data_IF_486674192669
#
_entry.id   IF_486674192669
#
_cell.length_a   1.000
_cell.length_b   1.000
_cell.length_c   1.000
_cell.angle_alpha   90.00
_cell.angle_beta   90.00
_cell.angle_gamma   90.00
#
_symmetry.space_group_name_H-M   'P 1'
#
loop_
_entity.id
_entity.type
_entity.pdbx_description
1 polymer ?
#
# COMPACT_ATOMS: atom_id res chain seq x y z
N UNK A 1 -0.45 13.15 -33.41
CA UNK A 1 -1.14 13.31 -32.10
C UNK A 1 0.57 13.55 -31.55
N UNK A 2 0.48 14.10 -30.64
CA UNK A 2 2.09 14.75 -29.78
C UNK A 2 2.50 13.58 -28.47
N UNK A 3 3.58 13.33 -28.63
CA UNK A 3 4.52 12.19 -27.85
C UNK A 3 4.95 12.51 -26.68
N UNK A 4 4.20 13.96 -26.44
CA UNK A 4 5.19 15.02 -25.71
C UNK A 4 3.79 15.55 -24.26
N UNK A 5 3.08 14.24 -23.86
CA UNK A 5 2.37 14.41 -22.28
C UNK A 5 3.43 13.87 -21.37
N UNK A 6 3.75 14.57 -20.08
CA UNK A 6 4.65 14.37 -18.87
C UNK A 6 4.23 13.05 -18.29
N UNK A 7 2.99 13.02 -18.90
CA UNK A 7 2.05 11.78 -17.82
C UNK A 7 2.09 10.74 -18.70
N UNK A 8 2.29 9.61 -17.83
CA UNK A 8 2.26 8.45 -18.09
C UNK A 8 0.78 7.92 -17.59
N UNK A 9 0.07 8.22 -16.75
CA UNK A 9 -1.48 8.37 -16.35
C UNK A 9 -2.43 9.76 -16.39
N UNK A 10 -2.90 9.86 -16.92
CA UNK A 10 -4.41 11.01 -16.72
C UNK A 10 -5.09 10.04 -16.64
N UNK A 11 -6.19 10.46 -15.28
CA UNK A 11 -7.61 10.44 -14.97
C UNK A 11 -8.63 12.27 -15.32
N UNK A 12 -9.65 12.14 -15.99
CA UNK A 12 -9.79 13.26 -15.71
C UNK A 12 -11.42 12.81 -15.85
N UNK A 13 -11.68 14.04 -14.43
CA UNK A 13 -13.38 14.30 -14.46
C UNK A 13 -13.71 12.89 -13.34
N UNK A 14 -13.23 11.69 -13.39
CA UNK A 14 -13.38 10.98 -12.60
C UNK A 14 -14.47 10.84 -11.94
N UNK A 15 -15.81 10.03 -11.79
CA UNK A 15 -16.55 10.01 -10.98
C UNK A 15 -17.45 8.06 -11.04
N UNK A 16 -17.41 7.88 -9.59
CA UNK A 16 -17.86 6.76 -9.22
C UNK A 16 -18.51 6.57 -8.29
N UNK A 17 -20.45 6.34 -8.35
CA UNK A 17 -21.32 6.31 -7.40
C UNK A 17 -21.48 4.42 -7.05
N UNK A 18 -21.66 4.33 -6.33
CA UNK A 18 -22.49 3.11 -5.30
C UNK A 18 -23.90 3.93 -4.99
N UNK A 19 -24.27 2.61 -4.33
CA UNK A 19 -26.08 2.97 -3.96
C UNK A 19 -25.51 3.71 -2.54
N UNK A 20 -26.45 4.93 -2.73
CA UNK A 20 -26.07 5.91 -1.40
C UNK A 20 -24.97 6.39 -1.52
N UNK A 21 -23.44 6.17 -2.05
CA UNK A 21 -22.54 6.88 -2.08
C UNK A 21 -22.03 7.18 -3.35
N UNK A 22 -21.35 8.54 -3.45
CA UNK A 22 -20.66 9.11 -4.43
C UNK A 22 -19.11 8.76 -3.89
N UNK A 23 -18.22 7.98 -4.06
CA UNK A 23 -17.12 7.25 -3.78
C UNK A 23 -16.08 8.64 -4.38
N UNK A 24 -15.83 8.84 -5.80
CA UNK A 24 -15.06 9.94 -6.38
C UNK A 24 -16.62 10.49 -7.15
N UNK A 25 -16.01 12.19 -6.97
CA UNK A 25 -17.31 13.06 -7.77
C UNK A 25 -16.11 14.51 -8.21
N UNK A 26 -15.98 13.59 -9.84
CA UNK A 26 -15.13 14.60 -10.83
C UNK A 26 -13.71 14.84 -10.52
N UNK A 27 -13.26 13.63 -9.98
CA UNK A 27 -11.33 13.89 -9.71
C UNK A 27 -11.10 13.75 -10.75
N UNK A 28 -9.83 13.97 -10.83
CA UNK A 28 -8.74 14.42 -11.48
C UNK A 28 -7.38 14.01 -10.64
N UNK A 29 -6.38 13.41 -11.45
CA UNK A 29 -5.25 12.66 -11.24
C UNK A 29 -4.61 12.08 -12.07
N UNK A 30 -3.36 12.62 -12.03
CA UNK A 30 -1.76 12.55 -12.74
C UNK A 30 -0.76 12.06 -12.22
N UNK A 31 -0.14 11.17 -13.15
CA UNK A 31 1.07 10.58 -12.71
C UNK A 31 2.33 10.74 -13.94
N UNK A 32 3.35 11.17 -13.36
CA UNK A 32 4.86 12.07 -14.12
C UNK A 32 5.76 10.44 -14.50
N UNK A 33 5.95 10.48 -15.32
CA UNK A 33 7.01 9.07 -15.68
C UNK A 33 8.12 8.99 -14.45
N UNK A 34 8.78 7.81 -14.24
CA UNK A 34 9.78 7.73 -13.62
C UNK A 34 9.43 8.74 -11.87
N UNK A 35 7.99 9.11 -11.39
CA UNK A 35 7.82 9.50 -10.36
C UNK A 35 7.37 8.57 -9.27
N UNK A 36 7.21 8.85 -7.84
CA UNK A 36 6.43 8.32 -7.29
C UNK A 36 5.61 9.12 -6.51
N UNK A 37 4.32 9.19 -7.52
CA UNK A 37 2.57 10.09 -6.72
C UNK A 37 2.35 9.37 -5.98
N UNK A 38 2.32 10.51 -4.29
CA UNK A 38 1.68 9.43 -3.22
C UNK A 38 -0.24 9.94 -3.53
N UNK A 39 -0.49 9.16 -3.35
CA UNK A 39 -2.24 9.59 -3.18
C UNK A 39 -2.97 9.15 -1.60
N UNK A 40 -2.94 10.53 -1.18
CA UNK A 40 -3.58 10.52 0.28
C UNK A 40 -4.75 11.05 0.62
N UNK A 41 -4.92 10.50 2.24
CA UNK A 41 -6.65 11.23 2.32
C UNK A 41 -7.08 10.00 3.42
N UNK A 42 -8.00 10.16 4.04
CA UNK A 42 -8.57 9.23 5.37
C UNK A 42 -9.25 8.22 4.74
N UNK A 43 -9.28 7.21 5.41
CA UNK A 43 -10.22 6.12 5.40
C UNK A 43 -11.31 6.36 5.04
N UNK A 44 -12.00 5.65 3.61
CA UNK A 44 -13.33 6.43 2.66
C UNK A 44 -13.11 7.65 2.01
N UNK A 45 -12.12 8.33 2.08
CA UNK A 45 -11.44 9.32 1.61
C UNK A 45 -11.76 9.45 -0.34
N UNK A 46 -11.87 7.66 -1.00
CA UNK A 46 -12.55 7.63 -2.15
C UNK A 46 -10.74 6.95 -3.17
N UNK A 47 -9.64 6.54 -2.13
CA UNK A 47 -8.74 6.63 -2.65
C UNK A 47 -8.78 4.83 -3.29
N UNK A 48 -8.83 3.88 -2.57
CA UNK A 48 -8.73 2.73 -3.29
C UNK A 48 -9.76 2.67 -4.11
N UNK A 49 -10.86 2.96 -4.33
CA UNK A 49 -11.98 3.12 -5.53
C UNK A 49 -11.29 3.80 -6.74
N UNK A 50 -10.69 4.96 -7.11
CA UNK A 50 -9.73 5.44 -7.89
C UNK A 50 -8.80 4.86 -8.27
N UNK A 51 -8.31 4.06 -7.30
CA UNK A 51 -6.67 3.40 -7.92
C UNK A 51 -7.69 1.56 -8.51
N UNK A 52 -8.78 1.23 -7.88
CA UNK A 52 -9.59 0.03 -8.53
C UNK A 52 -10.30 0.28 -9.46
N UNK A 53 -10.49 1.57 -10.05
CA UNK A 53 -11.12 2.25 -11.62
C UNK A 53 -9.23 1.59 -12.61
N UNK A 54 -8.53 2.23 -11.87
CA UNK A 54 -7.41 2.30 -12.87
C UNK A 54 -6.60 1.15 -13.18
N UNK A 55 -6.88 0.25 -12.10
CA UNK A 55 -6.67 -1.13 -12.28
C UNK A 55 -7.80 -2.28 -13.23
N UNK A 56 -8.69 -1.48 -13.21
CA UNK A 56 -9.53 -2.51 -14.64
C UNK A 56 -10.68 -2.98 -13.29
N UNK A 57 -10.63 -2.73 -11.84
CA UNK A 57 -11.78 -3.38 -11.16
C UNK A 57 -13.14 -3.51 -11.37
N UNK A 58 -12.92 -1.93 -11.14
CA UNK A 58 -14.22 -1.05 -11.65
C UNK A 58 -14.33 -0.01 -12.94
N UNK A 59 -15.78 0.02 -13.30
CA UNK A 59 -15.90 1.11 -14.12
C UNK A 59 -16.21 1.98 -13.62
N UNK A 60 -15.80 3.58 -13.92
CA UNK A 60 -16.33 4.59 -13.98
C UNK A 60 -17.53 4.82 -14.01
N UNK A 61 -18.59 5.98 -13.64
CA UNK A 61 -19.82 6.19 -13.65
C UNK A 61 -19.50 7.23 -15.49
N UNK A 62 -18.66 8.27 -14.93
CA UNK A 62 -18.40 9.23 -15.91
C UNK A 62 -16.75 9.43 -15.95
N UNK A 63 -15.85 9.88 -17.20
CA UNK A 63 -14.66 10.64 -16.97
C UNK A 63 -13.98 10.11 -17.63
N UNK A 64 -12.85 10.22 -18.01
CA UNK A 64 -12.00 9.75 -18.87
C UNK A 64 -10.32 9.01 -17.90
N UNK A 65 -10.22 8.09 -18.82
CA UNK A 65 -8.44 7.47 -18.34
C UNK A 65 -7.89 7.62 -19.68
N UNK A 66 -6.77 8.23 -19.39
CA UNK A 66 -5.17 8.36 -20.41
C UNK A 66 -4.19 7.41 -19.85
N UNK A 67 -3.47 6.64 -20.44
CA UNK A 67 -2.45 5.63 -20.23
C UNK A 67 -1.00 6.15 -21.20
N UNK A 68 -0.18 6.32 -21.17
CA UNK A 68 1.03 6.89 -22.04
C UNK A 68 0.40 8.02 -23.16
N UNK A 69 -0.46 8.35 -23.26
CA UNK A 69 -0.94 9.49 -23.88
C UNK A 69 -2.86 9.02 -24.86
N UNK A 70 -2.67 7.65 -24.43
CA UNK A 70 -3.92 6.53 -24.87
C UNK A 70 -4.68 6.64 -24.39
N UNK A 71 -6.12 7.10 -24.96
CA UNK A 71 -7.56 6.92 -24.19
C UNK A 71 -7.37 5.33 -24.01
N UNK A 72 -7.81 4.90 -22.72
CA UNK A 72 -8.28 3.32 -22.62
C UNK A 72 -9.63 3.35 -21.77
N UNK A 73 -10.07 2.45 -21.46
CA UNK A 73 -10.96 1.93 -20.74
C UNK A 73 -10.90 0.77 -20.75
N UNK A 74 -11.04 0.41 -19.46
CA UNK A 74 -10.85 -1.12 -18.95
C UNK A 74 -11.75 -1.78 -18.50
N UNK A 75 -12.14 -2.99 -18.57
CA UNK A 75 -13.10 -3.79 -18.54
C UNK A 75 -12.54 -4.88 -17.37
N UNK A 76 -11.47 -5.17 -17.32
CA UNK A 76 -10.93 -6.17 -16.33
C UNK A 76 -9.33 -5.64 -15.96
N UNK A 77 -9.40 -6.49 -14.60
CA UNK A 77 -7.50 -6.07 -14.24
C UNK A 77 -6.64 -6.89 -15.87
N UNK A 78 -6.64 -7.24 -16.27
CA UNK A 78 -6.55 -8.05 -17.32
C UNK A 78 -5.98 -6.90 -18.49
N UNK A 79 -6.89 -5.75 -19.05
CA UNK A 79 -6.75 -5.05 -20.06
C UNK A 79 -5.63 -3.69 -19.15
N UNK A 80 -5.80 -3.82 -17.47
CA UNK A 80 -4.76 -2.58 -17.08
C UNK A 80 -3.52 -3.19 -17.34
N UNK A 81 -3.47 -4.74 -17.24
CA UNK A 81 -2.18 -5.47 -16.99
C UNK A 81 -1.14 -5.23 -18.69
N UNK A 82 -2.48 -5.33 -19.62
CA UNK A 82 -1.50 -4.95 -20.93
C UNK A 82 -1.28 -3.69 -20.81
N UNK A 83 -2.03 -2.65 -20.98
CA UNK A 83 -1.69 -1.19 -20.87
C UNK A 83 0.15 -1.15 -20.00
N UNK A 84 0.20 -2.24 -19.66
CA UNK A 84 1.42 -1.67 -18.34
C UNK A 84 0.96 -1.22 -16.95
N UNK A 85 -0.10 -1.08 -16.21
CA UNK A 85 -0.66 -1.35 -15.13
C UNK A 85 -0.69 -2.39 -14.06
N UNK A 86 0.01 -2.35 -13.09
CA UNK A 86 0.05 -3.83 -12.08
C UNK A 86 -0.49 -2.99 -10.93
N UNK A 87 -1.46 -3.75 -9.63
CA UNK A 87 -1.69 -3.16 -8.30
C UNK A 87 -0.72 -4.25 -8.00
N UNK A 88 -0.56 -3.69 -6.40
CA UNK A 88 0.00 -4.72 -5.01
C UNK A 88 -1.24 -3.92 -4.01
N UNK A 89 -2.18 -5.02 -3.58
CA UNK A 89 -3.22 -5.22 -2.85
C UNK A 89 -2.39 -4.90 -1.06
N UNK A 90 -3.17 -4.40 -0.44
CA UNK A 90 -3.03 -4.19 1.16
C UNK A 90 -2.92 -5.53 1.80
N UNK A 91 -3.50 -6.51 1.09
CA UNK A 91 -3.28 -7.35 1.36
C UNK A 91 -2.38 -8.83 0.24
N UNK A 92 -2.12 -9.36 0.59
CA UNK A 92 -1.03 -9.84 -0.31
C UNK A 92 -2.19 -11.19 -1.18
N UNK A 93 -2.64 -11.11 -2.50
CA UNK A 93 -2.74 -12.13 -3.24
C UNK A 93 -1.78 -12.66 -3.76
N UNK A 94 -1.30 -13.97 -3.14
CA UNK A 94 -0.59 -14.94 -3.26
C UNK A 94 -1.08 -16.23 -2.36
N UNK A 95 -0.58 -17.22 -3.33
CA UNK A 95 -1.26 -18.76 -2.90
C UNK A 95 0.02 -19.69 -1.70
N UNK A 96 -0.52 -19.67 -0.12
CA UNK A 96 0.83 -19.74 0.13
C UNK A 96 1.69 -21.00 -0.07
N UNK A 97 0.42 -22.29 -0.48
CA UNK A 97 0.89 -23.49 -0.93
C UNK A 97 1.66 -23.52 -2.14
N UNK A 98 1.95 -22.26 -2.98
CA UNK A 98 2.68 -22.87 -4.22
C UNK A 98 3.49 -21.91 -3.35
N UNK A 99 4.84 -22.35 -4.81
CA UNK A 99 6.12 -21.88 -4.63
C UNK A 99 5.92 -20.17 -5.27
N UNK A 100 7.33 -19.57 -4.92
CA UNK A 100 7.45 -17.81 -5.71
C UNK A 100 6.93 -18.12 -7.01
N UNK A 101 7.67 -19.44 -7.96
CA UNK A 101 7.79 -18.97 -9.08
C UNK A 101 6.19 -19.77 -9.94
N UNK A 102 5.62 -20.30 -8.76
CA UNK A 102 4.00 -20.80 -9.51
C UNK A 102 3.20 -19.71 -9.25
N UNK A 103 3.26 -18.80 -8.18
CA UNK A 103 2.51 -17.77 -8.15
C UNK A 103 2.93 -16.17 -9.00
N UNK A 104 3.97 -16.36 -9.35
CA UNK A 104 4.46 -15.29 -10.58
C UNK A 104 3.80 -15.91 -11.96
N UNK A 105 3.58 -16.84 -12.65
CA UNK A 105 3.40 -17.47 -13.39
C UNK A 105 1.77 -17.74 -13.61
N UNK A 106 0.91 -18.07 -12.27
CA UNK A 106 -0.33 -18.09 -12.35
C UNK A 106 -1.61 -16.74 -12.98
N UNK A 107 -2.24 -17.92 -13.70
CA UNK A 107 -3.13 -16.48 -14.46
C UNK A 107 -2.39 -16.72 -15.63
N UNK A 108 -1.12 -16.33 -16.24
CA UNK A 108 -0.44 -16.37 -17.11
C UNK A 108 -0.99 -17.38 -18.42
N UNK A 109 -1.24 -16.40 -19.72
CA UNK A 109 -1.65 -17.57 -21.07
C UNK A 109 -0.55 -18.86 -21.15
N UNK A 110 0.66 -18.44 -20.47
CA UNK A 110 2.21 -19.72 -21.05
C UNK A 110 2.73 -19.90 -19.75
N UNK A 111 3.01 -21.41 -20.25
CA UNK A 111 2.98 -22.48 -20.51
C UNK A 111 1.67 -22.92 -20.70
N UNK A 112 0.90 -23.82 -21.85
CA UNK A 112 -0.32 -24.19 -21.93
C UNK A 112 -0.20 -25.96 -21.04
N UNK A 113 0.84 -26.57 -21.64
CA UNK A 113 0.62 -28.20 -21.38
C UNK A 113 2.03 -29.20 -20.22
N UNK A 114 3.19 -28.32 -20.26
CA UNK A 114 4.62 -28.58 -19.45
C UNK A 114 5.04 -27.75 -18.92
N UNK A 115 5.29 -27.31 -17.54
CA UNK A 115 5.65 -25.96 -16.92
C UNK A 115 7.30 -26.97 -16.52
N UNK A 116 8.65 -26.37 -17.40
CA UNK A 116 9.60 -26.06 -16.75
C UNK A 116 10.33 -25.54 -16.11
N UNK A 117 9.49 -25.36 -14.77
CA UNK A 117 9.77 -24.51 -13.28
C UNK A 117 11.09 -24.00 -13.65
N UNK A 118 12.42 -25.18 -13.75
CA UNK A 118 13.35 -24.55 -13.17
C UNK A 118 14.04 -23.20 -14.63
N UNK A 119 13.75 -23.11 -15.80
CA UNK A 119 14.01 -22.11 -16.88
C UNK A 119 12.77 -20.95 -15.88
N UNK A 120 11.63 -21.00 -15.01
CA UNK A 120 11.81 -20.06 -14.97
C UNK A 120 12.01 -19.16 -13.76
N UNK A 121 12.40 -20.89 -12.77
CA UNK A 121 13.02 -19.89 -11.87
C UNK A 121 14.24 -19.39 -12.16
N UNK A 122 15.16 -19.73 -12.65
CA UNK A 122 16.05 -18.87 -13.94
C UNK A 122 15.87 -17.39 -13.83
N UNK A 123 15.19 -17.22 -14.74
CA UNK A 123 14.17 -15.73 -15.22
C UNK A 123 13.83 -14.78 -13.81
N UNK A 124 13.12 -15.57 -12.74
CA UNK A 124 12.71 -14.85 -11.89
C UNK A 124 13.93 -14.27 -11.32
N UNK A 125 14.30 -15.18 -10.73
CA UNK A 125 15.77 -15.07 -9.63
C UNK A 125 16.56 -13.85 -10.62
N UNK A 126 16.53 -14.03 -11.84
CA UNK A 126 17.49 -12.32 -12.92
C UNK A 126 16.90 -11.41 -12.16
N UNK A 127 15.26 -11.33 -12.57
CA UNK A 127 14.70 -10.50 -12.28
C UNK A 127 14.82 -9.69 -10.74
N UNK A 128 15.00 -10.57 -10.39
CA UNK A 128 15.13 -9.86 -8.66
C UNK A 128 16.25 -9.64 -8.31
N UNK A 129 17.33 -10.14 -8.78
CA UNK A 129 18.77 -9.47 -8.42
C UNK A 129 18.32 -8.25 -9.04
N UNK A 130 18.36 -7.80 -10.84
CA UNK A 130 18.67 -7.04 -11.62
C UNK A 130 17.42 -4.95 -11.04
N UNK A 131 16.72 -5.80 -9.72
CA UNK A 131 15.62 -4.84 -9.72
C UNK A 131 15.83 -4.39 -7.50
N UNK A 132 16.47 -5.55 -7.19
CA UNK A 132 16.85 -5.59 -6.13
C UNK A 132 15.65 -6.16 -5.17
N UNK A 133 15.14 -7.07 -5.86
CA UNK A 133 14.39 -7.49 -4.79
C UNK A 133 14.55 -9.31 -4.76
N UNK A 134 15.21 -9.58 -4.59
CA UNK A 134 15.87 -11.11 -4.13
C UNK A 134 15.18 -12.19 -3.14
N UNK A 135 14.38 -12.71 -3.98
CA UNK A 135 13.63 -14.06 -3.06
C UNK A 135 14.14 -15.18 -3.91
N UNK A 136 14.17 -16.66 -2.96
CA UNK A 136 14.08 -18.04 -3.60
C UNK A 136 13.14 -18.15 -4.02
N UNK A 137 12.94 -18.29 -5.71
CA UNK A 137 12.37 -18.81 -6.75
C UNK A 137 11.19 -19.94 -6.38
N UNK A 138 11.80 -21.23 -5.60
CA UNK A 138 11.91 -22.63 -5.04
C UNK A 138 10.63 -22.68 -3.90
N UNK A 139 11.37 -21.29 -2.89
CA UNK A 139 10.48 -21.21 -1.46
C UNK A 139 9.04 -21.38 -1.79
N UNK A 140 8.20 -22.22 -1.37
CA UNK A 140 7.11 -21.85 -0.65
C UNK A 140 6.90 -20.64 0.24
N UNK A 141 5.41 -19.85 -0.46
CA UNK A 141 4.95 -18.38 -0.06
C UNK A 141 4.75 -18.73 1.59
N UNK A 142 4.22 -19.67 1.95
CA UNK A 142 4.06 -20.00 3.19
C UNK A 142 5.54 -20.02 4.40
N UNK A 143 6.60 -19.99 3.78
CA UNK A 143 7.79 -19.93 4.49
C UNK A 143 8.22 -18.61 4.41
N UNK A 144 8.04 -17.60 3.77
CA UNK A 144 8.21 -16.53 3.39
C UNK A 144 8.03 -15.21 4.49
N UNK A 145 8.59 -14.50 5.07
CA UNK A 145 8.55 -13.67 5.95
C UNK A 145 7.24 -12.30 5.51
N UNK A 146 6.98 -11.29 5.54
CA UNK A 146 6.10 -10.33 5.06
C UNK A 146 6.60 -9.45 3.86
N UNK A 147 7.71 -9.59 4.70
CA UNK A 147 8.87 -8.42 3.28
C UNK A 147 9.10 -9.10 2.18
N UNK A 148 9.55 -10.65 2.32
CA UNK A 148 9.91 -11.29 1.11
C UNK A 148 8.56 -11.15 0.46
N UNK A 149 7.09 -12.10 1.30
CA UNK A 149 5.85 -11.86 0.00
C UNK A 149 5.84 -10.54 -0.69
N UNK A 150 5.95 -9.13 -0.15
CA UNK A 150 5.88 -7.91 -0.55
C UNK A 150 6.82 -8.07 -2.03
N UNK A 151 8.21 -8.60 -1.78
CA UNK A 151 9.12 -8.43 -2.86
C UNK A 151 8.62 -9.82 -3.99
N UNK A 152 7.59 -10.69 -3.45
CA UNK A 152 7.44 -11.57 -4.51
C UNK A 152 5.91 -10.93 -5.34
N UNK A 153 5.31 -10.01 -4.71
CA UNK A 153 3.89 -9.07 -5.41
C UNK A 153 4.99 -8.32 -6.33
N UNK A 154 5.83 -7.37 -5.64
CA UNK A 154 6.05 -6.72 -7.20
C UNK A 154 6.79 -7.21 -8.17
N UNK A 155 7.85 -8.62 -7.99
CA UNK A 155 8.19 -9.44 -9.02
C UNK A 155 7.26 -10.10 -9.79
N UNK A 156 6.25 -10.35 -8.93
CA UNK A 156 5.07 -10.76 -10.02
C UNK A 156 4.57 -9.30 -11.14
N UNK A 157 4.04 -7.82 -10.74
CA UNK A 157 3.91 -7.15 -11.92
C UNK A 157 5.15 -6.96 -12.55
N UNK A 158 6.03 -6.58 -12.23
CA UNK A 158 7.63 -6.91 -13.39
C UNK A 158 7.37 -7.77 -14.27
N UNK A 159 7.25 -8.78 -13.67
CA UNK A 159 7.22 -10.25 -14.62
C UNK A 159 6.18 -10.09 -15.74
N UNK A 160 5.12 -9.38 -15.32
CA UNK A 160 3.95 -8.89 -16.52
C UNK A 160 4.43 -8.14 -17.49
N UNK A 161 5.41 -7.64 -17.12
CA UNK A 161 5.79 -6.06 -17.48
C UNK A 161 4.90 -5.07 -17.30
N UNK A 162 4.12 -4.60 -16.33
CA UNK A 162 4.31 -3.58 -15.96
C UNK A 162 5.18 -2.69 -15.42
N UNK A 163 5.09 -1.16 -16.13
CA UNK A 163 6.04 -0.11 -16.06
C UNK A 163 5.21 0.95 -15.16
N UNK A 164 4.09 0.76 -14.63
CA UNK A 164 3.00 1.47 -13.66
C UNK A 164 2.59 0.86 -12.38
N UNK A 165 2.89 1.13 -11.80
CA UNK A 165 2.77 0.27 -10.31
C UNK A 165 1.95 0.98 -8.96
N UNK A 166 0.78 0.56 -8.63
CA UNK A 166 -0.20 1.12 -7.89
C UNK A 166 -0.08 0.50 -6.46
N UNK A 167 0.28 0.58 -5.19
CA UNK A 167 0.65 0.09 -4.40
C UNK A 167 -0.36 0.62 -3.25
N UNK A 168 -1.22 -0.04 -2.97
CA UNK A 168 -1.88 0.22 -1.62
C UNK A 168 -2.17 -0.09 -0.10
N UNK A 169 -1.69 0.88 0.30
CA UNK A 169 -1.02 0.71 1.87
C UNK A 169 0.62 -0.27 2.15
N UNK A 170 1.06 -0.32 1.14
CA UNK A 170 2.27 -1.15 1.35
C UNK A 170 3.11 -1.85 2.41
N UNK A 171 2.86 -0.46 3.72
CA UNK A 171 3.79 -0.21 4.40
C UNK A 171 3.08 -0.73 6.18
N UNK A 172 1.75 -1.17 5.90
CA UNK A 172 0.80 -1.46 6.74
C UNK A 172 1.17 -2.91 7.56
N UNK A 173 2.29 -4.03 7.07
CA UNK A 173 2.73 -5.02 8.10
C UNK A 173 3.39 -5.05 7.90
N UNK A 174 4.72 -4.28 7.56
CA UNK A 174 5.94 -4.04 7.75
C UNK A 174 6.85 -3.83 8.78
N UNK A 175 8.11 -3.94 9.31
CA UNK A 175 8.41 -3.78 10.45
C UNK A 175 9.06 -2.63 10.08
N UNK A 176 9.51 -1.42 10.96
CA UNK A 176 10.48 -0.16 10.17
C UNK A 176 11.42 -0.72 9.10
N UNK A 177 12.54 -1.29 9.45
CA UNK A 177 13.66 -2.05 8.92
C UNK A 177 12.75 -2.74 7.53
N UNK A 178 12.20 -3.12 7.53
CA UNK A 178 11.32 -3.55 5.93
C UNK A 178 11.28 -2.24 4.85
N UNK A 179 10.09 -1.23 5.74
CA UNK A 179 9.89 -0.25 4.83
C UNK A 179 11.11 1.01 4.46
N UNK A 180 12.45 0.82 5.27
CA UNK A 180 13.73 1.34 4.35
C UNK A 180 13.81 0.63 3.39
N UNK A 181 13.61 -0.70 3.39
CA UNK A 181 14.52 -1.36 2.33
C UNK A 181 13.51 -1.20 1.07
N UNK A 182 11.84 -1.20 1.24
CA UNK A 182 10.65 -1.06 0.22
C UNK A 182 11.29 -0.41 -0.18
N UNK A 183 11.65 1.45 0.57
CA UNK A 183 11.77 3.20 -0.01
C UNK A 183 12.93 2.81 -0.79
N UNK A 184 13.70 2.14 -0.67
CA UNK A 184 14.88 2.38 -1.69
C UNK A 184 14.98 1.42 -2.46
N UNK A 185 14.26 -0.01 -2.87
CA UNK A 185 13.65 -0.54 -4.09
C UNK A 185 12.43 0.73 -4.40
N UNK A 186 11.93 1.18 -3.98
CA UNK A 186 11.41 1.92 -5.24
C UNK A 186 11.97 3.26 -5.69
N UNK A 187 12.64 3.82 -4.86
CA UNK A 187 13.35 4.93 -5.72
C UNK A 187 14.46 4.57 -6.97
N UNK A 188 14.75 3.21 -6.23
CA UNK A 188 15.69 2.20 -7.72
C UNK A 188 14.95 2.27 -8.92
N UNK A 189 13.53 1.64 -8.62
CA UNK A 189 12.77 1.30 -9.88
C UNK A 189 12.54 2.56 -10.62
N UNK A 190 12.07 3.64 -9.74
CA UNK A 190 11.64 5.05 -10.44
C UNK A 190 12.82 5.88 -11.52
N UNK A 191 14.23 5.43 -10.91
CA UNK A 191 15.43 5.61 -11.42
C UNK A 191 15.61 5.20 -13.07
N UNK A 192 15.20 3.92 -12.91
CA UNK A 192 14.69 2.27 -13.85
C UNK A 192 13.44 2.67 -14.70
N UNK A 193 12.89 4.26 -14.40
CA UNK A 193 11.84 4.73 -15.37
C UNK A 193 11.06 4.15 -15.21
N UNK A 194 10.38 3.50 -13.93
CA UNK A 194 9.08 2.62 -13.49
C UNK A 194 8.64 3.96 -13.06
N UNK A 195 6.95 3.82 -13.28
CA UNK A 195 6.34 5.48 -11.87
C UNK A 195 5.46 4.51 -11.32
N UNK A 196 4.99 5.11 -9.74
CA UNK A 196 4.70 4.23 -8.74
C UNK A 196 3.78 5.27 -8.25
N UNK A 197 2.33 4.69 -7.87
CA UNK A 197 1.39 5.36 -6.93
C UNK A 197 1.22 4.58 -5.75
N UNK A 198 1.72 5.30 -4.84
CA UNK A 198 1.68 5.29 -3.25
C UNK A 198 0.66 5.72 -2.60
N UNK A 199 -0.17 5.01 -2.38
CA UNK A 199 -1.63 5.37 -1.29
C UNK A 199 -0.94 4.82 -0.29
N UNK A 200 -1.60 5.95 1.01
CA UNK A 200 -0.83 5.66 2.51
C UNK A 200 -1.75 6.85 3.00
N UNK A 201 -2.34 6.53 4.14
CA UNK A 201 -2.75 7.78 5.24
C UNK A 201 -1.66 7.81 6.52
N UNK A 202 -0.83 8.04 6.07
CA UNK A 202 0.77 7.73 7.25
C UNK A 202 1.44 8.85 6.38
N UNK A 203 1.41 10.08 6.78
CA UNK A 203 2.15 11.05 6.37
C UNK A 203 3.86 11.69 6.61
N UNK A 204 4.15 10.55 7.68
CA UNK A 204 5.83 10.76 7.08
C UNK A 204 6.32 9.83 6.60
N UNK A 205 5.53 8.82 5.96
CA UNK A 205 5.65 7.97 4.93
C UNK A 205 5.92 8.80 3.64
N UNK A 206 4.88 9.80 3.07
CA UNK A 206 4.70 10.66 2.09
C UNK A 206 5.69 11.40 1.84
N UNK A 207 6.06 12.29 3.20
CA UNK A 207 7.09 12.96 3.17
C UNK A 207 8.53 13.01 3.06
N UNK A 208 8.49 11.26 3.11
CA UNK A 208 9.69 10.37 2.75
C UNK A 208 9.92 9.86 1.39
N UNK A 209 9.09 9.51 0.97
CA UNK A 209 9.01 8.43 -0.54
C UNK A 209 8.63 9.56 -1.93
N UNK A 210 7.71 10.22 -1.79
CA UNK A 210 7.05 10.90 -2.55
C UNK A 210 7.88 12.08 -2.90
N UNK A 211 7.74 11.86 -4.68
CA UNK A 211 7.77 13.06 -5.50
C UNK A 211 6.59 14.50 -4.99
N UNK A 212 5.55 13.96 -5.52
CA UNK A 212 4.06 15.00 -5.67
C UNK A 212 2.89 14.31 -4.90
N UNK A 213 2.78 14.55 -4.55
CA UNK A 213 0.73 14.55 -3.72
C UNK A 213 -0.27 14.69 -4.00
N UNK A 214 -1.36 13.72 -4.28
CA UNK A 214 -2.60 14.29 -4.42
C UNK A 214 -3.30 14.05 -3.44
N UNK A 215 -4.29 14.84 -2.73
CA UNK A 215 -5.22 14.60 -1.57
C UNK A 215 -6.17 14.40 -1.20
N UNK A 216 -7.24 13.18 -1.78
CA UNK A 216 -8.08 13.05 -1.69
C UNK A 216 -9.58 13.47 0.18
N UNK A 217 -10.54 13.64 -0.08
CA UNK A 217 -11.00 13.83 0.60
C UNK A 217 -12.72 14.31 0.44
N UNK A 218 -13.22 12.77 1.17
CA UNK A 218 -15.11 12.70 0.40
C UNK A 218 -15.58 13.00 -0.92
N UNK A 219 -14.34 12.06 -1.19
CA UNK A 219 -14.46 11.56 -3.25
C UNK A 219 -13.84 13.10 -4.16
N UNK A 220 -13.56 13.88 -3.36
CA UNK A 220 -13.02 14.96 -3.77
C UNK A 220 -11.00 15.15 -4.02
N UNK A 221 -10.91 15.94 -4.74
CA UNK A 221 -9.78 16.49 -4.37
C UNK A 221 -9.46 17.47 -3.37
N UNK A 222 -8.72 17.79 -2.74
CA UNK A 222 -8.63 19.08 -1.96
C UNK A 222 -6.87 19.90 -2.10
N UNK A 223 -5.79 18.74 -2.91
CA UNK A 223 -4.80 19.13 -3.49
C UNK A 223 -4.53 18.21 -4.57
N UNK A 224 -4.25 19.25 -5.76
CA UNK A 224 -3.99 18.18 -7.00
C UNK A 224 -2.31 18.49 -7.40
N UNK A 225 -1.75 17.42 -7.76
CA UNK A 225 -0.11 17.17 -8.54
C UNK A 225 0.65 18.10 -7.58
N UNK A 226 0.88 18.21 -6.39
CA UNK A 226 1.38 19.20 -5.38
C UNK A 226 2.28 19.05 -5.34
N UNK A 227 3.97 19.24 -5.52
CA UNK A 227 5.36 18.66 -4.93
C UNK A 227 5.16 18.68 -3.87
N UNK A 228 6.05 17.65 -3.49
CA UNK A 228 6.35 17.50 -1.61
C UNK A 228 7.52 18.24 -1.21
N UNK A 229 8.25 18.79 -1.80
CA UNK A 229 9.35 19.39 -1.49
C UNK A 229 8.78 20.91 -0.51
N UNK A 230 9.42 21.04 0.92
CA UNK A 230 8.94 22.32 1.20
C UNK A 230 7.66 22.10 2.08
N UNK A 231 6.83 20.69 2.04
CA UNK A 231 5.77 20.53 2.98
C UNK A 231 5.12 20.23 3.54
N UNK A 232 4.87 20.98 4.78
CA UNK A 232 4.99 20.18 6.47
C UNK A 232 4.34 19.01 6.28
N UNK A 233 4.09 18.64 7.33
CA UNK A 233 3.26 17.37 7.98
C UNK A 233 1.73 18.20 8.50
N UNK A 234 1.54 19.27 9.25
CA UNK A 234 0.81 19.57 9.18
C UNK A 234 -0.17 20.08 8.34
N UNK A 235 0.49 20.81 7.06
CA UNK A 235 -0.80 21.02 5.92
C UNK A 235 -1.04 20.08 4.81
N UNK A 236 -0.24 18.79 5.05
CA UNK A 236 -1.14 17.58 4.36
C UNK A 236 -1.89 16.79 5.27
N UNK A 237 -1.75 17.31 6.69
CA UNK A 237 -3.11 16.90 7.50
C UNK A 237 -4.22 17.73 7.34
N UNK A 238 -3.83 18.92 7.31
CA UNK A 238 -4.80 19.88 7.43
C UNK A 238 -5.48 19.98 5.72
N UNK A 239 -5.17 19.12 5.17
CA UNK A 239 -5.33 18.93 3.61
C UNK A 239 -6.59 17.84 3.78
N UNK A 240 -5.89 17.04 4.12
CA UNK A 240 -6.65 15.57 4.57
C UNK A 240 -8.10 15.89 5.31
N UNK A 241 -7.89 16.01 6.64
CA UNK A 241 -9.32 16.47 7.25
C UNK A 241 -9.88 17.77 7.01
N UNK A 242 -9.01 18.93 6.56
CA UNK A 242 -10.22 19.95 6.07
C UNK A 242 -10.36 21.07 7.25
N UNK A 243 -9.37 21.01 8.31
CA UNK A 243 -9.29 22.07 9.69
C UNK A 243 -7.79 21.77 10.16
N UNK A 244 -7.63 22.81 10.35
CA UNK A 244 -6.55 22.92 11.27
C UNK A 244 -6.12 21.35 12.38
N UNK A 245 -5.15 21.03 12.70
CA UNK A 245 -4.88 19.33 13.04
C UNK A 245 -3.87 19.99 14.14
N UNK A 246 -4.05 20.21 15.51
CA UNK A 246 -3.30 20.21 17.04
C UNK A 246 -2.05 18.94 17.07
N UNK A 247 -1.34 18.91 16.42
CA UNK A 247 -0.62 17.56 16.61
C UNK A 247 0.11 17.56 18.41
N UNK A 248 0.39 18.79 19.20
CA UNK A 248 0.19 18.69 20.69
C UNK A 248 -0.41 18.75 21.19
N UNK A 249 -1.08 17.66 21.95
CA UNK A 249 -2.51 18.16 22.66
C UNK A 249 -1.71 17.92 24.15
N UNK A 250 -1.22 19.79 24.79
CA UNK A 250 -1.22 19.74 25.53
C UNK A 250 -2.17 19.12 27.10
N UNK A 251 -1.57 18.34 27.37
CA UNK A 251 -2.36 17.30 28.35
C UNK A 251 -2.66 17.80 29.60
N UNK A 252 -3.42 18.34 30.15
CA UNK A 252 -3.62 18.81 31.57
C UNK A 252 -3.35 17.95 32.94
N UNK A 253 -2.43 18.26 34.02
CA UNK A 253 -2.29 17.59 34.49
C UNK A 253 -3.06 16.89 35.47
N UNK A 254 -3.52 15.50 35.34
CA UNK A 254 -4.34 14.84 35.98
C UNK A 254 -3.98 14.23 37.04
N UNK A 255 -4.95 14.56 38.09
CA UNK A 255 -4.31 13.66 39.78
C UNK A 255 -4.74 12.13 39.75
N UNK A 256 -3.55 11.69 39.52
CA UNK A 256 -4.02 9.89 39.82
C UNK A 256 -4.57 9.65 40.94
N UNK A 257 -5.41 9.15 40.78
CA UNK A 257 -6.27 8.46 42.35
C UNK A 257 -6.23 7.07 42.49
N UNK A 258 -7.15 6.45 43.23
CA UNK A 258 -6.71 4.87 43.57
C UNK A 258 -6.90 3.99 42.52
N UNK A 259 -6.16 2.66 42.48
CA UNK A 259 -6.80 1.62 41.61
C UNK A 259 -7.65 1.48 41.55
N UNK A 260 -8.28 1.27 39.84
CA UNK A 260 -9.16 0.92 39.72
C UNK A 260 -9.75 -0.10 38.63
N UNK A 261 -8.27 -0.94 38.67
CA UNK A 261 -8.27 -2.17 37.62
C UNK A 261 -6.22 -2.92 38.11
N UNK A 262 -6.70 -3.65 38.72
CA UNK A 262 -5.05 -4.68 39.28
C UNK A 262 -5.35 -5.62 38.81
N UNK A 263 -4.05 -5.70 37.91
CA UNK A 263 -3.97 -7.39 37.33
C UNK A 263 -2.44 -7.67 37.73
N UNK A 264 -2.78 -8.98 38.59
CA UNK A 264 -1.60 -9.64 38.78
C UNK A 264 -0.99 -10.98 38.42
N UNK A 265 -0.23 -11.00 38.28
CA UNK A 265 0.94 -12.54 37.93
C UNK A 265 -0.15 -13.07 36.91
N UNK A 266 -0.47 -12.50 35.86
CA UNK A 266 -1.87 -13.62 35.16
C UNK A 266 -0.59 -14.47 33.79
N UNK A 267 -1.38 -15.61 33.37
CA UNK A 267 -0.57 -16.77 32.63
C UNK A 267 -1.56 -16.91 31.86
N UNK A 268 -1.27 -17.27 30.44
CA UNK A 268 -2.49 -17.44 29.49
C UNK A 268 -1.73 -18.32 28.15
N UNK A 269 -2.31 -18.92 27.84
CA UNK A 269 -1.96 -19.46 26.98
C UNK A 269 -2.83 -19.23 25.67
N UNK A 270 -1.95 -19.27 24.47
CA UNK A 270 -2.74 -18.59 22.85
C UNK A 270 -3.43 -19.80 22.31
N UNK A 271 -4.19 -19.45 21.21
CA UNK A 271 -5.00 -20.44 20.57
C UNK A 271 -4.57 -21.78 20.14
N UNK A 272 -3.02 -21.41 20.25
CA UNK A 272 -2.49 -23.03 19.77
C UNK A 272 -2.52 -23.86 21.64
N UNK A 273 -2.40 -23.69 21.79
CA UNK A 273 -1.89 -23.87 23.59
C UNK A 273 -0.29 -23.23 23.91
N UNK A 274 0.22 -22.68 23.31
CA UNK A 274 0.99 -21.95 23.70
C UNK A 274 1.24 -20.67 24.75
N UNK A 275 2.58 -20.98 25.50
CA UNK A 275 2.62 -19.82 26.57
C UNK A 275 2.55 -18.28 26.06
N UNK A 276 1.29 -17.73 25.78
CA UNK A 276 1.26 -15.77 25.52
C UNK A 276 1.96 -14.93 26.59
N UNK A 277 0.84 -15.42 27.93
CA UNK A 277 1.59 -14.66 28.92
C UNK A 277 2.17 -15.39 30.20
N UNK A 278 3.23 -14.50 30.67
CA UNK A 278 4.05 -15.28 31.50
C UNK A 278 4.39 -14.85 33.00
N UNK A 279 3.39 -14.30 33.69
CA UNK A 279 2.95 -13.70 35.09
C UNK A 279 3.17 -12.26 34.70
N UNK A 280 2.31 -11.57 33.69
CA UNK A 280 2.12 -10.14 33.55
C UNK A 280 1.47 -9.24 34.68
N UNK A 281 1.89 -7.99 35.14
CA UNK A 281 1.36 -7.41 36.22
C UNK A 281 1.35 -6.03 35.89
N UNK A 282 0.13 -5.49 35.88
CA UNK A 282 -0.12 -4.26 35.47
C UNK A 282 -1.45 -4.04 36.09
N UNK A 283 -1.36 -2.53 36.81
CA UNK A 283 -2.38 -1.81 37.90
C UNK A 283 -2.57 -0.32 36.79
N UNK A 284 -4.20 -0.04 36.90
CA UNK A 284 -5.08 1.40 36.18
C UNK A 284 -5.56 1.98 37.38
N UNK A 285 -4.87 3.06 37.64
CA UNK A 285 -5.30 4.14 38.61
C UNK A 285 -6.56 4.87 38.04
N UNK A 286 -7.91 5.79 38.88
CA UNK A 286 -8.61 6.49 38.23
C UNK A 286 -7.65 8.05 38.05
N UNK A 287 -8.38 8.45 36.55
CA UNK A 287 -7.66 9.59 36.20
C UNK A 287 -6.65 9.40 35.47
N UNK A 288 -6.31 8.31 35.11
CA UNK A 288 -4.98 8.16 34.28
C UNK A 288 -5.23 7.27 33.03
N UNK A 289 -4.52 7.11 31.86
CA UNK A 289 -4.38 6.46 30.50
C UNK A 289 -3.08 5.23 30.37
N UNK A 290 -3.02 4.28 30.50
CA UNK A 290 -2.27 3.20 30.34
C UNK A 290 -2.45 2.76 29.44
N UNK A 291 -0.93 3.27 28.53
CA UNK A 291 -1.49 2.22 27.14
C UNK A 291 -0.25 1.02 27.15
N UNK A 292 -0.52 0.05 26.58
CA UNK A 292 0.00 -1.12 26.36
C UNK A 292 0.71 -0.97 24.88
N UNK A 293 2.16 -1.39 24.60
CA UNK A 293 2.55 -1.33 23.47
C UNK A 293 3.46 -2.32 23.42
N UNK A 294 3.33 -3.38 22.34
CA UNK A 294 4.60 -4.21 21.63
C UNK A 294 4.16 -4.69 20.15
N UNK A 295 4.75 -5.40 19.64
CA UNK A 295 5.07 -5.93 18.36
C UNK A 295 3.89 -7.14 18.28
N UNK A 296 3.34 -7.68 17.56
CA UNK A 296 1.91 -8.50 17.14
C UNK A 296 2.69 -9.60 17.85
N UNK A 297 1.81 -10.59 18.24
CA UNK A 297 2.15 -11.93 18.98
C UNK A 297 2.87 -11.73 20.32
N UNK A 298 3.08 -10.62 20.67
CA UNK A 298 3.66 -10.54 22.32
C UNK A 298 2.40 -10.40 23.28
N UNK A 299 1.13 -11.08 22.86
CA UNK A 299 0.75 -11.36 24.31
C UNK A 299 -1.04 -10.31 24.57
N UNK A 300 -0.55 -8.96 23.75
CA UNK A 300 -1.37 -8.12 23.65
C UNK A 300 -2.93 -8.51 23.47
N UNK A 301 -3.30 -9.24 22.68
CA UNK A 301 -4.69 -9.93 22.34
C UNK A 301 -5.40 -10.99 23.86
N UNK A 302 -3.97 -11.62 24.53
CA UNK A 302 -4.60 -12.33 25.85
C UNK A 302 -4.63 -11.76 26.79
N UNK A 303 -3.95 -10.58 26.63
CA UNK A 303 -4.10 -9.83 28.00
C UNK A 303 -5.54 -9.02 28.15
#
# INVERSE_FOLDING_TARGET
>A
MSDDSPFVVEMKKITKKFPGLTANDNVDFHLRKGEIHALLGENGAGKSTLMNILAGLYEPNSGEIYVKGQQVRFRSPRDAIKAGIGMIHQHFMLVPTQTVTENILLGLDEPKFIMNLSKYDKIIRQLGIENNLIVDPTAYIWQLSVGEQQRVEILKMLYRGCDILIMDEPTAVLAPQEIDVLFNTLKSMTDKGKSIIFISHKLNEILEIADRVTVLRRGKVTAADMPIEGVTKEELASLMVGREVIFNIEKPVCRVGEPVLTVENVYAENDKGLPALKGVSLEVCSGEIVGIAGVAGNGQREL
#
